data_IF_942394786781
#
_entry.id   IF_942394786781
#
_cell.length_a   1.000
_cell.length_b   1.000
_cell.length_c   1.000
_cell.angle_alpha   90.00
_cell.angle_beta   90.00
_cell.angle_gamma   90.00
#
_symmetry.space_group_name_H-M   'P 1'
#
loop_
_entity.id
_entity.type
_entity.pdbx_description
1 polymer ?
#
# COMPACT_ATOMS: atom_id res chain seq x y z
N UNK A 1 22.12 -7.13 1.28
CA UNK A 1 20.29 -6.02 1.87
C UNK A 1 19.98 -7.25 2.14
N UNK A 2 19.29 -7.98 1.13
CA UNK A 2 18.22 -9.42 1.50
C UNK A 2 18.61 -10.27 2.86
N UNK A 3 20.00 -11.00 2.19
CA UNK A 3 20.85 -11.86 2.74
C UNK A 3 21.42 -11.45 4.39
N UNK A 4 21.55 -9.65 4.20
CA UNK A 4 21.87 -9.75 5.83
C UNK A 4 20.67 -9.63 7.05
N UNK A 5 19.52 -9.94 6.52
CA UNK A 5 18.23 -9.95 7.44
C UNK A 5 17.27 -11.05 7.40
N UNK A 6 17.12 -11.69 5.95
CA UNK A 6 16.18 -12.63 5.91
C UNK A 6 16.85 -14.11 5.64
N UNK A 7 16.64 -15.21 6.20
CA UNK A 7 17.14 -16.19 6.03
C UNK A 7 17.03 -16.71 4.21
N UNK A 8 17.93 -17.14 3.42
CA UNK A 8 17.81 -17.05 2.70
C UNK A 8 16.94 -16.93 1.68
N UNK A 9 16.98 -15.44 1.20
CA UNK A 9 16.00 -14.81 0.89
C UNK A 9 14.92 -15.16 -0.17
N UNK A 10 15.70 -15.16 -1.35
CA UNK A 10 15.08 -16.37 -2.69
C UNK A 10 14.03 -17.30 -1.98
N UNK A 11 13.90 -18.53 -1.78
CA UNK A 11 13.45 -19.53 -1.41
C UNK A 11 12.69 -18.66 0.53
N UNK A 12 12.95 -17.99 0.79
CA UNK A 12 12.20 -17.09 2.10
C UNK A 12 11.04 -16.50 1.64
N UNK A 13 11.09 -15.89 0.71
CA UNK A 13 10.13 -14.97 0.38
C UNK A 13 9.45 -15.92 -0.74
N UNK A 14 9.36 -17.25 -1.74
CA UNK A 14 8.96 -18.20 -2.54
C UNK A 14 8.10 -18.63 -1.53
N UNK A 15 8.36 -19.36 -0.44
CA UNK A 15 7.80 -19.95 0.45
C UNK A 15 6.82 -19.62 1.17
N UNK A 16 6.99 -17.72 1.72
CA UNK A 16 6.15 -17.32 2.04
C UNK A 16 4.94 -16.50 0.87
N UNK A 17 5.57 -16.60 0.21
CA UNK A 17 4.04 -16.39 -1.04
C UNK A 17 3.10 -17.23 -1.39
N UNK A 18 3.71 -18.63 -1.27
CA UNK A 18 3.11 -19.87 -1.50
C UNK A 18 2.42 -19.84 -0.59
N UNK A 19 2.87 -20.01 0.93
CA UNK A 19 2.62 -20.05 2.10
C UNK A 19 1.34 -19.04 2.38
N UNK A 20 1.03 -18.13 2.22
CA UNK A 20 0.00 -16.80 2.14
C UNK A 20 -0.79 -17.11 1.14
N UNK A 21 -0.69 -17.41 0.11
CA UNK A 21 -1.74 -17.64 -0.96
C UNK A 21 -2.23 -19.41 -0.36
N UNK A 22 -1.94 -20.13 -0.11
CA UNK A 22 -2.76 -21.16 0.47
C UNK A 22 -3.68 -21.10 1.42
N UNK A 23 -3.03 -19.91 2.65
CA UNK A 23 -3.86 -19.98 4.07
C UNK A 23 -5.06 -19.06 3.40
N UNK A 24 -4.97 -18.05 2.72
CA UNK A 24 -5.80 -17.04 2.12
C UNK A 24 -6.77 -18.03 1.16
N UNK A 25 -6.64 -18.68 0.35
CA UNK A 25 -7.36 -19.77 -0.57
C UNK A 25 -8.06 -20.78 0.42
N UNK A 26 -7.72 -21.43 1.46
CA UNK A 26 -8.17 -22.30 2.00
C UNK A 26 -9.36 -21.84 3.08
N UNK A 27 -9.05 -20.17 3.49
CA UNK A 27 -10.13 -19.23 4.29
C UNK A 27 -11.63 -18.91 3.60
N UNK A 28 -10.88 -18.45 2.28
CA UNK A 28 -11.97 -17.86 1.21
C UNK A 28 -12.96 -19.13 0.61
N UNK A 29 -12.40 -19.72 0.58
CA UNK A 29 -12.83 -21.37 0.08
C UNK A 29 -13.44 -22.07 0.39
N UNK A 30 -14.12 -21.59 1.87
CA UNK A 30 -14.71 -22.23 2.57
C UNK A 30 -14.22 -22.61 4.14
N UNK A 31 -12.57 -22.63 4.21
CA UNK A 31 -12.56 -23.12 5.29
C UNK A 31 -12.96 -22.15 6.84
N UNK A 32 -12.78 -20.79 6.21
CA UNK A 32 -13.39 -20.06 7.20
C UNK A 32 -14.72 -20.36 7.91
N UNK A 33 -15.36 -20.34 7.16
CA UNK A 33 -17.06 -21.20 7.03
C UNK A 33 -17.13 -22.06 8.06
N UNK A 34 -16.20 -23.07 7.45
CA UNK A 34 -16.24 -24.18 8.82
C UNK A 34 -15.74 -24.19 9.96
N UNK A 35 -13.96 -23.52 9.82
CA UNK A 35 -14.04 -23.53 11.41
C UNK A 35 -14.78 -22.38 12.11
N UNK A 36 -15.09 -21.42 11.83
CA UNK A 36 -16.51 -20.46 12.26
C UNK A 36 -18.09 -21.92 12.98
N UNK A 37 -18.05 -22.48 11.67
CA UNK A 37 -19.16 -23.34 12.31
C UNK A 37 -19.09 -24.29 13.27
N UNK A 38 -17.88 -24.73 13.21
CA UNK A 38 -16.96 -25.77 14.22
C UNK A 38 -17.05 -25.00 16.25
N UNK A 39 -16.57 -23.82 15.91
CA UNK A 39 -16.50 -23.31 16.84
C UNK A 39 -18.04 -22.31 17.55
N UNK A 40 -18.74 -22.50 16.72
CA UNK A 40 -19.92 -22.08 16.82
C UNK A 40 -20.72 -20.53 17.11
N UNK A 41 -19.15 -19.93 16.19
CA UNK A 41 -19.27 -18.43 15.95
C UNK A 41 -20.78 -17.95 15.18
N UNK A 42 -21.40 -17.19 15.50
CA UNK A 42 -22.30 -16.21 15.29
C UNK A 42 -22.43 -15.62 14.08
N UNK A 43 -22.97 -15.77 13.10
CA UNK A 43 -22.81 -15.02 11.28
C UNK A 43 -22.99 -13.55 11.58
N UNK A 44 -23.67 -13.36 12.41
CA UNK A 44 -24.03 -11.51 12.84
C UNK A 44 -23.19 -11.08 13.51
N UNK A 45 -22.21 -9.87 13.06
CA UNK A 45 -21.19 -9.27 13.71
C UNK A 45 -21.64 -8.04 14.05
N UNK A 46 -21.43 -7.74 15.36
CA UNK A 46 -22.19 -6.15 15.58
C UNK A 46 -21.35 -4.87 14.95
N UNK A 47 -21.91 -3.93 14.70
CA UNK A 47 -21.03 -2.51 13.96
C UNK A 47 -20.84 -1.92 15.31
N UNK A 48 -19.28 -2.06 16.12
CA UNK A 48 -18.75 -1.77 17.18
C UNK A 48 -17.76 -1.85 16.96
N UNK A 49 -16.81 -1.86 18.27
CA UNK A 49 -15.54 -1.99 18.29
C UNK A 49 -15.68 -3.30 18.96
N UNK A 50 -16.84 -3.81 19.47
CA UNK A 50 -16.49 -5.05 20.25
C UNK A 50 -17.07 -6.37 19.06
N UNK A 51 -16.83 -5.97 17.62
CA UNK A 51 -17.00 -7.07 16.69
C UNK A 51 -15.06 -7.78 17.13
N UNK A 52 -14.16 -6.45 17.28
CA UNK A 52 -13.21 -7.05 17.19
C UNK A 52 -12.51 -8.28 18.25
N UNK A 53 -13.52 -8.21 19.47
CA UNK A 53 -12.85 -9.53 20.46
C UNK A 53 -14.50 -9.91 20.25
N UNK A 54 -14.84 -10.45 19.35
CA UNK A 54 -16.09 -11.88 18.56
C UNK A 54 -15.60 -12.86 18.42
N UNK A 55 -16.22 -14.05 18.65
CA UNK A 55 -15.38 -14.79 18.37
C UNK A 55 -15.16 -15.27 17.30
N UNK A 56 -15.66 -14.20 16.12
CA UNK A 56 -15.54 -14.39 15.09
C UNK A 56 -14.50 -14.16 14.62
N UNK A 57 -13.73 -13.15 15.03
CA UNK A 57 -12.38 -12.28 14.58
C UNK A 57 -11.12 -13.47 15.70
N UNK A 58 -11.97 -13.90 16.88
CA UNK A 58 -10.83 -14.69 17.39
C UNK A 58 -10.54 -15.67 16.68
N UNK A 59 -11.00 -15.82 16.15
CA UNK A 59 -10.93 -18.00 15.41
C UNK A 59 -10.03 -17.13 14.29
N UNK A 60 -9.94 -16.11 13.56
CA UNK A 60 -8.80 -15.97 12.94
C UNK A 60 -7.85 -15.26 13.42
N UNK A 61 -7.89 -14.51 14.37
CA UNK A 61 -6.58 -14.44 15.06
C UNK A 61 -5.85 -15.70 15.59
N UNK A 62 -6.91 -17.11 15.89
CA UNK A 62 -5.76 -18.23 15.97
C UNK A 62 -5.31 -18.71 15.07
N UNK A 63 -5.95 -18.81 13.82
CA UNK A 63 -6.13 -19.17 12.26
C UNK A 63 -4.44 -18.54 11.87
N UNK A 64 -4.72 -17.54 11.96
CA UNK A 64 -3.25 -16.50 11.33
C UNK A 64 -2.09 -17.22 11.91
N UNK A 65 -2.10 -17.30 13.59
CA UNK A 65 -1.09 -17.08 14.52
C UNK A 65 -0.59 -18.54 14.26
N UNK A 66 -1.68 -19.63 13.95
CA UNK A 66 -1.19 -21.08 13.42
C UNK A 66 -0.64 -21.13 12.13
N UNK A 67 -0.93 -19.99 10.87
CA UNK A 67 -0.16 -19.69 9.59
C UNK A 67 1.19 -19.70 9.80
N UNK A 68 1.28 -18.53 10.66
CA UNK A 68 2.69 -18.13 10.99
C UNK A 68 3.46 -19.28 11.99
N UNK A 69 3.02 -19.31 12.89
CA UNK A 69 3.66 -20.36 13.26
C UNK A 69 4.06 -21.46 12.88
N UNK A 70 3.40 -21.95 12.17
CA UNK A 70 4.06 -23.14 11.22
C UNK A 70 5.28 -22.99 10.66
N UNK A 71 5.25 -21.24 9.72
CA UNK A 71 5.75 -21.05 8.86
C UNK A 71 7.30 -20.57 9.70
N UNK A 72 7.00 -20.00 11.19
CA UNK A 72 8.08 -19.24 11.70
C UNK A 72 8.99 -20.58 12.16
N UNK A 73 7.89 -21.54 12.58
CA UNK A 73 9.22 -22.88 13.07
C UNK A 73 9.79 -23.44 11.92
N UNK A 74 9.03 -23.73 10.43
CA UNK A 74 9.71 -24.35 9.85
C UNK A 74 11.22 -23.63 9.62
N UNK A 75 11.35 -22.38 9.64
CA UNK A 75 12.73 -21.64 8.94
C UNK A 75 13.25 -21.24 9.95
N UNK A 76 12.73 -21.54 11.34
CA UNK A 76 13.57 -21.16 12.72
C UNK A 76 14.75 -22.12 12.46
N UNK A 77 14.40 -23.76 12.45
CA UNK A 77 14.37 -24.97 12.34
C UNK A 77 15.59 -24.92 10.78
N UNK A 78 15.26 -24.72 9.78
CA UNK A 78 15.74 -25.33 8.33
C UNK A 78 16.78 -23.93 8.02
N UNK A 79 16.75 -22.76 8.99
CA UNK A 79 17.87 -21.75 8.73
C UNK A 79 18.22 -20.69 9.62
N UNK A 80 18.51 -21.10 10.95
CA UNK A 80 18.47 -20.18 11.89
C UNK A 80 19.20 -18.96 11.55
N UNK A 81 18.52 -17.95 11.99
CA UNK A 81 19.11 -16.57 11.44
C UNK A 81 18.91 -15.50 12.57
N UNK A 82 20.21 -14.76 12.73
CA UNK A 82 20.11 -13.53 13.49
C UNK A 82 19.21 -12.78 13.71
N UNK A 83 18.65 -12.43 12.77
CA UNK A 83 17.64 -11.26 12.83
C UNK A 83 15.59 -12.14 12.86
N UNK A 84 15.90 -13.61 12.45
CA UNK A 84 14.74 -14.25 12.38
C UNK A 84 13.08 -13.76 13.18
N UNK A 85 13.52 -13.10 14.42
CA UNK A 85 12.35 -12.79 14.90
C UNK A 85 11.85 -11.46 14.60
N UNK A 86 12.72 -10.69 13.88
CA UNK A 86 12.54 -9.30 13.24
C UNK A 86 11.96 -9.84 11.73
N UNK A 87 12.88 -10.48 11.10
CA UNK A 87 12.60 -10.85 9.65
C UNK A 87 10.98 -11.65 9.52
N UNK A 88 10.75 -12.45 10.29
CA UNK A 88 9.79 -13.45 10.21
C UNK A 88 8.59 -13.02 11.16
N UNK A 89 8.85 -12.68 12.30
CA UNK A 89 7.54 -12.56 12.82
C UNK A 89 7.09 -11.06 12.92
N UNK A 90 8.16 -10.28 12.97
CA UNK A 90 8.17 -8.98 12.60
C UNK A 90 7.13 -8.79 11.13
N UNK A 91 7.95 -9.11 10.43
CA UNK A 91 7.09 -9.04 9.03
C UNK A 91 5.65 -9.66 9.07
N UNK A 92 5.17 -10.23 9.48
CA UNK A 92 3.96 -11.19 10.21
C UNK A 92 3.19 -10.26 10.79
N UNK A 93 3.56 -9.47 11.98
CA UNK A 93 3.05 -8.62 12.65
C UNK A 93 2.45 -7.47 11.88
N UNK A 94 3.35 -7.05 10.89
CA UNK A 94 3.17 -5.82 9.99
C UNK A 94 1.67 -6.24 9.28
N UNK A 95 2.09 -7.36 8.42
CA UNK A 95 0.69 -8.07 7.73
C UNK A 95 -0.18 -7.74 8.70
N UNK A 96 -0.30 -8.21 9.64
CA UNK A 96 -1.65 -8.81 10.49
C UNK A 96 -2.38 -7.44 10.93
N UNK A 97 -1.37 -6.62 11.31
CA UNK A 97 -2.01 -4.84 11.44
C UNK A 97 -2.45 -4.51 10.28
N UNK A 98 -1.81 -4.27 9.11
CA UNK A 98 -2.48 -4.12 7.76
C UNK A 98 -3.68 -4.82 7.68
N UNK A 99 -3.73 -5.88 7.98
CA UNK A 99 -4.99 -7.12 7.67
C UNK A 99 -6.34 -5.81 8.89
N UNK A 100 -5.73 -6.18 9.87
CA UNK A 100 -6.60 -5.54 10.86
C UNK A 100 -7.62 -3.92 10.85
N UNK A 101 -5.99 -3.46 10.07
CA UNK A 101 -6.91 -2.03 9.59
C UNK A 101 -7.78 -1.87 8.54
N UNK A 102 -7.48 -2.76 7.62
CA UNK A 102 -8.53 -2.61 6.30
C UNK A 102 -9.85 -3.66 7.09
N UNK A 103 -9.84 -4.48 8.29
CA UNK A 103 -11.15 -4.25 9.09
C UNK A 103 -12.17 -3.53 9.32
N UNK A 104 -10.80 -2.63 9.89
CA UNK A 104 -11.75 -1.22 10.66
C UNK A 104 -11.93 -0.93 9.78
N UNK A 105 -11.38 -0.66 8.59
CA UNK A 105 -12.04 0.13 7.25
C UNK A 105 -13.81 -0.64 7.03
N UNK A 106 -13.71 -1.75 6.84
CA UNK A 106 -15.25 -2.58 6.64
C UNK A 106 -16.25 -2.40 8.05
N UNK A 107 -16.00 -2.57 9.09
CA UNK A 107 -16.31 -2.16 10.26
C UNK A 107 -16.70 -0.10 10.05
N UNK A 108 -16.01 0.69 9.77
CA UNK A 108 -16.38 1.92 9.60
C UNK A 108 -17.52 1.74 8.12
N UNK A 109 -17.01 1.48 7.02
CA UNK A 109 -18.24 1.41 6.27
C UNK A 109 -19.18 0.43 6.60
N UNK A 110 -19.53 -0.55 7.39
CA UNK A 110 -21.04 -0.92 7.62
C UNK A 110 -21.49 0.02 8.94
N UNK A 111 -20.66 0.86 9.82
CA UNK A 111 -21.25 2.04 10.04
C UNK A 111 -22.09 3.08 9.60
N UNK A 112 -21.63 3.59 8.21
CA UNK A 112 -22.21 4.68 7.96
C UNK A 112 -23.91 4.31 7.28
N UNK A 113 -24.41 2.97 6.92
CA UNK A 113 -25.35 3.09 7.07
C UNK A 113 -26.48 3.08 7.89
N UNK A 114 -26.44 2.33 9.52
CA UNK A 114 -27.14 3.30 10.45
C UNK A 114 -27.51 4.55 10.89
N UNK A 115 -25.95 5.26 10.77
CA UNK A 115 -25.72 6.73 10.75
C UNK A 115 -26.54 7.50 10.14
N UNK A 116 -26.55 7.43 8.76
CA UNK A 116 -26.77 8.41 7.57
C UNK A 116 -28.12 7.87 7.77
N UNK A 117 -28.70 6.36 7.77
CA UNK A 117 -30.20 5.96 7.60
C UNK A 117 -30.92 7.33 8.69
N UNK A 118 -30.35 7.31 10.00
CA UNK A 118 -30.47 7.97 11.33
C UNK A 118 -30.89 9.48 10.89
N UNK A 119 -30.14 10.38 10.60
CA UNK A 119 -29.91 11.21 9.61
C UNK A 119 -31.32 11.43 8.65
N UNK A 120 -31.45 10.45 7.58
CA UNK A 120 -32.42 10.73 6.71
C UNK A 120 -33.68 10.49 7.74
N UNK A 121 -34.40 10.09 8.30
CA UNK A 121 -35.01 9.62 9.47
C UNK A 121 -35.74 11.00 10.11
N UNK A 122 -34.26 11.66 10.53
CA UNK A 122 -34.58 12.84 11.66
C UNK A 122 -35.06 14.02 10.38
N UNK A 123 -34.54 14.26 9.20
CA UNK A 123 -34.54 14.90 7.88
C UNK A 123 -36.22 15.32 7.42
N UNK A 124 -36.21 13.86 7.67
CA UNK A 124 -38.31 13.35 6.93
C UNK A 124 -39.07 13.95 7.81
N UNK A 125 -38.77 13.88 9.11
CA UNK A 125 -39.68 13.65 9.86
C UNK A 125 -39.18 14.27 11.51
N UNK A 126 -39.62 15.13 11.43
CA UNK A 126 -39.37 16.15 12.49
C UNK A 126 -39.37 15.54 13.81
N UNK A 127 -38.79 15.41 14.40
CA UNK A 127 -39.04 15.12 16.40
C UNK A 127 -39.12 13.52 16.14
N UNK A 128 -38.84 12.74 15.10
CA UNK A 128 -39.08 11.17 14.92
C UNK A 128 -37.24 10.66 15.92
N UNK A 129 -36.78 11.40 15.68
CA UNK A 129 -35.41 10.72 16.17
C UNK A 129 -34.98 11.91 17.37
N UNK A 130 -34.53 11.05 18.53
CA UNK A 130 -34.10 11.75 19.54
C UNK A 130 -32.12 11.72 19.31
N UNK A 131 -31.69 13.34 20.01
CA UNK A 131 -30.52 13.42 20.27
C UNK A 131 -29.51 12.05 20.35
N UNK A 132 -30.09 11.43 21.50
CA UNK A 132 -29.31 10.95 22.13
C UNK A 132 -29.41 8.87 21.17
N UNK A 133 -29.66 9.11 20.36
CA UNK A 133 -29.61 8.07 18.97
C UNK A 133 -28.56 8.50 18.25
N UNK A 134 -28.46 9.76 17.89
CA UNK A 134 -26.85 10.30 17.54
C UNK A 134 -25.79 10.21 18.32
N UNK A 135 -25.85 10.64 19.73
CA UNK A 135 -24.74 10.25 20.45
C UNK A 135 -24.26 9.10 20.57
N UNK A 136 -25.33 8.00 21.04
CA UNK A 136 -24.56 6.20 20.56
C UNK A 136 -24.26 6.18 19.00
N UNK A 137 -24.70 6.78 18.05
CA UNK A 137 -23.70 6.22 16.95
C UNK A 137 -22.62 6.96 16.82
N UNK A 138 -22.30 7.97 17.21
CA UNK A 138 -21.15 8.77 17.26
C UNK A 138 -20.31 8.32 17.98
N UNK A 139 -21.09 7.81 19.34
CA UNK A 139 -20.04 6.67 20.41
C UNK A 139 -19.38 5.08 19.62
N UNK A 140 -20.35 4.93 18.57
CA UNK A 140 -19.56 3.57 17.77
C UNK A 140 -18.67 4.09 17.17
N UNK A 141 -18.78 5.17 16.92
CA UNK A 141 -17.51 5.55 15.89
C UNK A 141 -16.40 5.44 16.76
N UNK A 142 -16.63 6.45 17.35
CA UNK A 142 -15.13 6.91 18.23
C UNK A 142 -14.56 5.22 18.81
N UNK A 143 -15.80 4.44 19.42
CA UNK A 143 -14.94 3.16 19.95
C UNK A 143 -14.35 2.75 18.59
N UNK A 144 -14.69 2.50 17.70
CA UNK A 144 -13.91 1.62 16.49
C UNK A 144 -12.81 2.43 16.23
N UNK A 145 -12.76 4.22 16.04
CA UNK A 145 -11.83 4.86 15.66
C UNK A 145 -10.81 5.06 16.44
N UNK A 146 -10.74 4.72 18.00
CA UNK A 146 -9.97 4.68 19.00
C UNK A 146 -8.86 3.55 18.72
N UNK A 147 -9.33 2.33 18.59
CA UNK A 147 -8.95 1.33 18.41
C UNK A 147 -8.15 1.46 16.93
N UNK A 148 -8.58 2.05 15.52
CA UNK A 148 -7.69 2.14 14.73
C UNK A 148 -6.13 2.79 14.99
N UNK A 149 -6.62 4.10 15.72
CA UNK A 149 -5.65 5.20 16.21
C UNK A 149 -4.53 4.52 17.18
N UNK A 150 -4.92 3.99 18.29
CA UNK A 150 -4.17 2.95 18.98
C UNK A 150 -3.21 2.34 18.10
N UNK A 151 -3.53 1.44 17.28
CA UNK A 151 -2.84 0.06 16.84
C UNK A 151 -2.29 1.21 15.53
N UNK A 152 -2.66 1.98 14.77
CA UNK A 152 -2.28 2.31 13.70
C UNK A 152 -1.02 2.90 14.48
N UNK A 153 -0.98 4.21 15.58
CA UNK A 153 0.34 4.87 15.94
C UNK A 153 1.38 3.88 16.75
N UNK A 154 1.01 2.57 17.38
CA UNK A 154 1.90 1.40 17.76
C UNK A 154 2.27 0.93 16.58
N UNK A 155 1.65 0.75 15.42
CA UNK A 155 2.32 -0.17 14.31
C UNK A 155 3.45 0.66 13.57
N UNK A 156 3.02 1.95 13.19
CA UNK A 156 4.54 3.05 13.14
C UNK A 156 5.26 3.00 13.70
N UNK A 157 5.26 3.09 14.92
CA UNK A 157 6.35 2.83 15.68
C UNK A 157 7.30 1.38 15.70
N UNK A 158 6.60 0.70 15.66
CA UNK A 158 7.33 -1.21 15.16
C UNK A 158 7.67 -0.86 14.14
N UNK A 159 7.00 -0.16 13.14
CA UNK A 159 7.50 -0.44 11.76
C UNK A 159 9.35 0.69 11.76
N UNK A 160 8.76 1.96 12.34
CA UNK A 160 10.17 2.19 12.69
C UNK A 160 11.27 1.58 13.27
N UNK A 161 11.04 0.61 14.38
CA UNK A 161 12.01 -0.39 14.87
C UNK A 161 12.38 -1.12 13.80
N UNK A 162 11.44 -1.50 12.88
CA UNK A 162 11.93 -2.80 12.05
C UNK A 162 12.57 -2.32 11.01
N UNK A 163 12.31 -1.14 10.30
CA UNK A 163 13.22 -0.53 9.49
C UNK A 163 14.75 0.06 9.58
N UNK A 164 14.79 0.22 11.03
CA UNK A 164 16.25 0.37 11.79
C UNK A 164 17.21 -0.49 11.37
N UNK A 165 16.51 -1.54 12.32
CA UNK A 165 17.09 -3.44 12.53
C UNK A 165 17.11 -3.65 11.18
N UNK A 166 16.69 -3.44 10.39
CA UNK A 166 16.84 -3.54 8.90
C UNK A 166 18.47 -2.90 8.29
N UNK A 167 17.94 -2.48 8.51
CA UNK A 167 19.38 -0.86 8.11
C UNK A 167 20.56 -1.71 8.86
N UNK A 168 20.32 -2.05 10.46
CA UNK A 168 21.08 -2.18 10.97
C UNK A 168 22.19 -3.56 10.50
N UNK A 169 21.15 -4.19 10.45
CA UNK A 169 21.90 -5.65 9.67
C UNK A 169 22.73 -5.33 8.81
N UNK A 170 22.26 -4.89 7.52
CA UNK A 170 22.61 -4.30 6.77
C UNK A 170 24.05 -3.58 6.45
N UNK A 171 24.14 -2.63 7.37
CA UNK A 171 24.92 -1.92 7.87
C UNK A 171 26.28 -2.86 8.36
N UNK A 172 25.99 -3.57 9.82
CA UNK A 172 26.88 -4.79 10.34
C UNK A 172 27.52 -5.37 9.39
N UNK A 173 26.71 -5.83 8.24
CA UNK A 173 27.23 -6.42 6.83
C UNK A 173 27.66 -6.30 6.41
N UNK A 174 27.75 -4.40 5.66
CA UNK A 174 28.56 -3.56 5.12
C UNK A 174 29.68 -3.60 5.78
N UNK A 175 30.13 -2.97 6.88
CA UNK A 175 31.05 -2.39 7.67
C UNK A 175 31.98 -3.47 7.95
N UNK A 176 31.26 -4.98 8.22
CA UNK A 176 32.72 -6.36 8.39
C UNK A 176 33.24 -6.92 7.25
N UNK A 177 32.88 -6.38 6.43
CA UNK A 177 33.86 -6.19 4.65
C UNK A 177 34.06 -4.92 4.01
N UNK A 178 33.98 -3.81 5.33
CA UNK A 178 34.40 -2.54 4.44
C UNK A 178 35.60 -2.24 3.88
N UNK A 179 37.55 -2.94 4.12
CA UNK A 179 38.49 -3.01 3.75
C UNK A 179 38.25 -3.33 2.14
N UNK A 180 37.15 -3.86 1.35
CA UNK A 180 37.05 -4.56 0.30
C UNK A 180 35.97 -3.17 -0.15
N UNK A 181 35.21 -2.89 0.40
CA UNK A 181 34.08 -2.22 -0.33
C UNK A 181 34.62 -0.60 -0.44
N UNK A 182 35.44 0.02 0.59
CA UNK A 182 35.73 1.25 0.91
C UNK A 182 36.32 2.47 -0.42
N UNK A 183 36.56 1.11 -1.36
CA UNK A 183 37.78 1.76 -2.67
C UNK A 183 36.43 2.37 -3.76
N UNK A 184 35.39 1.57 -3.85
CA UNK A 184 34.00 1.61 -4.92
C UNK A 184 33.28 2.96 -4.20
N UNK A 185 33.43 3.61 -5.36
CA UNK A 185 32.78 5.21 -6.24
C UNK A 185 31.36 5.38 -4.98
N UNK A 186 31.35 6.25 -3.77
CA UNK A 186 30.16 6.58 -3.37
C UNK A 186 29.90 5.67 -2.27
N UNK A 187 30.96 4.45 -1.95
CA UNK A 187 30.48 3.56 -0.83
C UNK A 187 29.98 4.25 0.46
N UNK A 188 30.36 5.37 0.80
CA UNK A 188 30.02 6.22 2.48
C UNK A 188 28.52 6.24 2.35
N UNK A 189 27.88 6.82 1.30
CA UNK A 189 26.65 6.88 0.66
C UNK A 189 25.91 5.88 0.67
N UNK A 190 26.42 4.27 0.04
CA UNK A 190 25.55 3.41 -0.27
C UNK A 190 25.50 3.11 1.41
N UNK A 191 26.46 2.60 1.93
CA UNK A 191 26.37 2.59 3.81
C UNK A 191 24.95 3.75 4.62
N UNK A 192 25.37 4.51 4.44
CA UNK A 192 24.67 5.77 5.37
C UNK A 192 23.29 5.98 4.89
N UNK A 193 23.18 6.03 3.44
CA UNK A 193 21.90 6.77 3.36
C UNK A 193 21.11 5.68 2.76
N UNK A 194 21.68 4.96 1.38
CA UNK A 194 20.99 4.24 0.60
C UNK A 194 20.11 3.27 1.44
N UNK A 195 21.12 2.50 2.37
CA UNK A 195 20.50 1.01 3.80
C UNK A 195 19.20 1.29 4.10
N UNK A 196 19.17 2.95 4.22
CA UNK A 196 17.38 3.24 5.26
C UNK A 196 16.95 3.59 3.97
N UNK A 197 17.49 4.12 2.86
CA UNK A 197 15.91 4.25 1.89
C UNK A 197 15.89 3.31 1.38
N UNK A 198 16.28 2.02 1.52
CA UNK A 198 16.35 0.49 0.73
C UNK A 198 15.18 0.04 1.81
N UNK A 199 15.41 -0.17 3.01
CA UNK A 199 14.60 -0.71 4.15
C UNK A 199 13.30 -0.03 3.64
N UNK A 200 13.08 1.33 4.36
CA UNK A 200 11.97 2.02 4.54
C UNK A 200 11.53 2.24 2.78
N UNK A 201 11.94 2.42 1.91
CA UNK A 201 10.89 2.18 0.86
C UNK A 201 10.52 1.05 0.22
N UNK A 202 10.96 0.11 0.84
CA UNK A 202 10.36 -1.24 -0.12
C UNK A 202 9.56 -2.00 1.10
N UNK A 203 9.76 -1.65 2.11
CA UNK A 203 8.61 -1.75 3.71
C UNK A 203 7.39 -1.33 3.36
N UNK A 204 7.41 0.19 2.98
CA UNK A 204 6.39 1.11 2.52
C UNK A 204 5.53 0.50 1.41
N UNK A 205 6.11 0.11 -0.10
CA UNK A 205 5.77 -0.29 -1.36
C UNK A 205 5.31 -1.62 -0.94
N UNK A 206 5.85 -2.85 0.04
CA UNK A 206 5.41 -4.16 0.41
C UNK A 206 4.05 -4.17 0.87
N UNK A 207 3.55 -3.02 1.95
CA UNK A 207 2.82 -3.34 2.85
C UNK A 207 1.50 -2.10 1.87
N UNK A 208 1.73 -1.28 1.70
CA UNK A 208 0.95 -0.74 0.65
C UNK A 208 0.14 -1.73 -0.20
N UNK A 209 1.02 -2.48 -1.45
CA UNK A 209 0.75 -3.14 -2.02
C UNK A 209 -0.43 -4.50 -1.70
N UNK A 210 0.25 -4.84 -0.50
CA UNK A 210 -0.75 -6.00 0.70
C UNK A 210 -2.15 -5.28 1.36
N UNK A 211 -1.75 -3.96 1.25
CA UNK A 211 -2.98 -3.06 1.65
C UNK A 211 -4.34 -2.89 0.79
N UNK A 212 -3.26 -3.20 -0.56
CA UNK A 212 -4.47 -2.85 -1.70
C UNK A 212 -5.40 -4.23 -1.69
N UNK A 213 -4.31 -5.13 -1.47
CA UNK A 213 -4.97 -6.59 -2.64
C UNK A 213 -5.87 -6.98 -1.14
N UNK A 214 -5.61 -6.67 -0.25
CA UNK A 214 -6.28 -6.90 1.46
C UNK A 214 -8.03 -6.52 1.49
N UNK A 215 -7.50 -4.90 0.51
CA UNK A 215 -8.70 -4.06 0.66
C UNK A 215 -9.68 -5.11 -0.78
N UNK A 216 -8.88 -5.41 -1.45
CA UNK A 216 -9.81 -6.00 -2.73
C UNK A 216 -10.50 -7.24 -2.52
N UNK A 217 -9.86 -7.94 -1.65
CA UNK A 217 -10.14 -9.14 -0.62
C UNK A 217 -12.01 -9.14 0.34
N UNK A 218 -11.29 -7.65 0.94
CA UNK A 218 -12.44 -7.02 1.73
C UNK A 218 -13.59 -6.87 1.54
N UNK A 219 -13.72 -5.40 0.64
CA UNK A 219 -14.54 -4.90 0.20
C UNK A 219 -15.57 -5.83 -1.64
N UNK A 220 -14.64 -6.27 -2.33
CA UNK A 220 -15.33 -6.85 -3.29
C UNK A 220 -16.86 -7.92 -2.39
N UNK A 221 -16.68 -8.80 -1.78
CA UNK A 221 -18.04 -9.26 -1.26
C UNK A 221 -18.94 -8.40 -0.33
N UNK A 222 -18.39 -7.12 0.27
CA UNK A 222 -19.06 -6.29 0.47
C UNK A 222 -20.03 -5.40 -0.94
N UNK A 223 -19.51 -5.43 -1.58
CA UNK A 223 -19.62 -4.34 -2.72
C UNK A 223 -20.75 -5.73 -3.60
N UNK A 224 -20.36 -6.75 -3.59
CA UNK A 224 -22.00 -8.17 -4.71
C UNK A 224 -22.89 -7.77 -3.33
N UNK A 225 -22.58 -8.05 -2.00
CA UNK A 225 -23.58 -7.98 -1.47
C UNK A 225 -24.74 -6.32 -1.26
N UNK A 226 -24.32 -5.03 -1.63
CA UNK A 226 -24.60 -4.17 -1.86
C UNK A 226 -25.26 -4.25 -3.04
N UNK A 227 -24.73 -4.61 -4.07
CA UNK A 227 -25.42 -4.57 -5.55
C UNK A 227 -27.46 -5.37 -5.73
N UNK A 228 -26.95 -6.10 -4.56
CA UNK A 228 -28.40 -6.63 -4.17
C UNK A 228 -29.62 -6.02 -5.02
N UNK A 229 -29.27 -4.51 -4.09
CA UNK A 229 -30.42 -3.46 -3.28
C UNK A 229 -30.45 -2.85 -4.80
N UNK A 230 -29.42 -2.80 -5.75
CA UNK A 230 -29.41 -1.98 -7.04
C UNK A 230 -29.36 -2.49 -8.11
N UNK A 231 -30.68 -2.79 -8.53
CA UNK A 231 -30.73 -3.96 -10.06
C UNK A 231 -30.68 -3.52 -11.22
N UNK A 232 -30.84 -2.05 -11.15
CA UNK A 232 -31.06 -1.30 -12.71
C UNK A 232 -29.93 -0.14 -12.34
N UNK A 233 -28.65 -0.61 -13.52
CA UNK A 233 -27.95 1.01 -13.45
C UNK A 233 -28.86 2.24 -15.14
N UNK A 234 -27.83 3.54 -14.64
CA UNK A 234 -28.30 3.80 -16.09
C UNK A 234 -27.64 3.64 -17.29
N UNK A 235 -28.55 3.62 -18.40
CA UNK A 235 -28.03 3.45 -19.76
C UNK A 235 -28.27 2.01 -20.00
N UNK A 236 -27.72 1.12 -19.29
CA UNK A 236 -27.28 -0.49 -19.33
C UNK A 236 -28.61 -1.14 -18.78
N UNK A 237 -29.43 -1.03 -17.69
CA UNK A 237 -30.63 -1.03 -17.38
C UNK A 237 -30.35 -2.35 -16.14
N UNK A 238 -30.91 -3.18 -16.22
CA UNK A 238 -30.57 -4.44 -15.40
C UNK A 238 -29.34 -5.03 -15.45
N UNK A 239 -28.73 -5.27 -14.66
CA UNK A 239 -27.24 -6.41 -15.35
C UNK A 239 -26.77 -7.16 -13.49
N UNK A 240 -27.28 -7.98 -13.69
CA UNK A 240 -26.89 -9.09 -12.25
C UNK A 240 -25.13 -8.41 -11.79
N UNK A 241 -24.60 -8.21 -10.63
CA UNK A 241 -23.46 -8.04 -10.11
C UNK A 241 -23.06 -6.51 -10.40
N UNK A 242 -24.09 -5.79 -11.53
CA UNK A 242 -23.44 -4.57 -12.29
C UNK A 242 -23.25 -3.28 -11.08
N UNK A 243 -22.91 -3.51 -9.73
CA UNK A 243 -21.99 -2.19 -9.51
C UNK A 243 -20.57 -2.97 -9.08
N UNK A 244 -20.09 -4.19 -8.90
CA UNK A 244 -19.02 -5.10 -8.81
C UNK A 244 -18.36 -4.85 -10.21
N UNK A 245 -19.30 -5.16 -11.30
CA UNK A 245 -18.62 -4.99 -12.52
C UNK A 245 -18.77 -3.14 -13.12
N UNK A 246 -19.25 -2.21 -12.82
CA UNK A 246 -18.88 -1.13 -13.01
C UNK A 246 -17.85 -0.65 -12.01
N UNK A 247 -17.71 -0.60 -10.96
CA UNK A 247 -16.47 -0.46 -10.37
C UNK A 247 -15.14 -1.29 -10.67
N UNK A 248 -14.82 -2.48 -11.09
CA UNK A 248 -13.91 -2.42 -12.09
C UNK A 248 -13.49 -2.26 -13.56
N UNK A 249 -14.47 -1.41 -14.30
CA UNK A 249 -14.29 -1.24 -15.12
C UNK A 249 -14.16 0.11 -14.98
N UNK A 250 -14.71 1.09 -13.80
CA UNK A 250 -14.20 1.87 -13.88
C UNK A 250 -12.74 2.42 -13.41
N UNK A 251 -12.89 1.70 -12.11
CA UNK A 251 -11.81 1.43 -11.63
C UNK A 251 -10.15 1.26 -12.73
N UNK A 252 -10.83 0.03 -13.69
CA UNK A 252 -9.40 0.11 -14.61
C UNK A 252 -9.52 1.25 -15.56
N UNK A 253 -10.46 1.29 -16.41
CA UNK A 253 -10.49 2.79 -17.31
C UNK A 253 -9.65 3.72 -16.72
N UNK A 254 -9.55 4.61 -14.91
CA UNK A 254 -9.32 5.12 -14.56
C UNK A 254 -7.69 5.00 -14.80
N UNK A 255 -7.08 3.75 -14.36
CA UNK A 255 -6.17 2.98 -14.21
C UNK A 255 -5.14 3.23 -15.49
N UNK A 256 -6.25 2.61 -16.72
CA UNK A 256 -5.56 2.77 -17.98
C UNK A 256 -5.44 4.36 -18.62
N UNK A 257 -6.37 5.27 -18.25
CA UNK A 257 -6.50 6.27 -18.56
C UNK A 257 -4.68 7.16 -18.01
N UNK A 258 -4.79 7.17 -16.93
CA UNK A 258 -3.72 7.45 -15.98
C UNK A 258 -2.29 7.12 -16.74
N UNK A 259 -2.08 5.65 -16.64
CA UNK A 259 -0.99 5.04 -17.28
C UNK A 259 -0.39 5.87 -18.58
N UNK A 260 -1.91 5.88 -19.44
CA UNK A 260 -1.57 5.96 -20.79
C UNK A 260 -0.75 7.41 -20.89
N UNK A 261 -1.54 8.53 -20.44
CA UNK A 261 -1.37 10.23 -20.39
C UNK A 261 0.02 10.44 -19.35
N UNK A 262 0.48 9.54 -18.64
CA UNK A 262 1.67 9.54 -17.53
C UNK A 262 2.77 8.67 -18.36
N UNK A 263 2.30 7.95 -19.05
CA UNK A 263 3.49 6.78 -19.75
C UNK A 263 4.94 7.94 -20.26
N UNK A 264 5.13 8.57 -20.15
CA UNK A 264 6.39 9.62 -20.25
C UNK A 264 6.90 9.93 -19.22
N UNK A 265 6.21 9.56 -17.76
CA UNK A 265 6.69 10.49 -16.66
C UNK A 265 7.89 9.59 -15.70
N UNK A 266 7.70 8.40 -15.77
CA UNK A 266 8.61 7.61 -15.47
C UNK A 266 10.26 7.87 -15.82
N UNK A 267 10.16 7.92 -17.37
CA UNK A 267 11.16 7.95 -18.27
C UNK A 267 11.93 9.48 -17.66
N UNK A 268 11.32 10.63 -17.59
CA UNK A 268 11.82 11.96 -17.34
C UNK A 268 12.01 11.81 -15.59
N UNK A 269 11.75 11.34 -14.64
CA UNK A 269 11.78 11.17 -13.28
C UNK A 269 12.94 10.24 -13.15
N UNK A 270 13.30 9.75 -14.29
CA UNK A 270 14.16 8.60 -13.68
C UNK A 270 15.49 9.34 -14.94
N UNK A 271 15.02 10.43 -15.79
CA UNK A 271 16.55 11.55 -16.25
C UNK A 271 16.61 12.46 -15.20
N UNK A 272 15.65 13.19 -14.71
CA UNK A 272 16.00 14.05 -13.34
C UNK A 272 17.06 14.14 -12.91
N UNK A 273 16.61 12.62 -11.87
CA UNK A 273 17.45 11.32 -11.14
C UNK A 273 19.12 11.90 -11.57
N UNK A 274 19.43 11.77 -12.64
CA UNK A 274 20.40 11.60 -13.43
C UNK A 274 20.80 12.50 -13.23
N UNK A 275 20.34 13.64 -14.01
CA UNK A 275 21.19 15.49 -14.18
C UNK A 275 20.98 15.81 -12.67
N UNK A 276 20.34 15.44 -11.82
CA UNK A 276 20.81 15.90 -10.19
C UNK A 276 21.62 15.35 -9.77
N UNK A 277 21.95 14.20 -9.94
CA UNK A 277 23.33 13.04 -9.62
C UNK A 277 24.47 13.75 -9.96
N UNK A 278 24.94 14.06 -11.59
CA UNK A 278 25.68 14.55 -12.10
C UNK A 278 26.22 16.02 -11.77
N UNK A 279 25.11 16.82 -11.75
CA UNK A 279 25.49 18.21 -10.95
C UNK A 279 26.02 18.13 -9.65
N UNK A 280 25.08 17.37 -8.66
CA UNK A 280 25.82 17.14 -7.03
C UNK A 280 27.13 16.32 -7.31
N UNK A 281 27.45 16.01 -8.34
CA UNK A 281 28.93 14.66 -7.99
C UNK A 281 29.57 15.71 -8.24
N UNK A 282 29.73 16.95 -9.42
CA UNK A 282 30.58 18.24 -9.54
C UNK A 282 30.67 19.16 -8.86
N UNK A 283 29.57 19.10 -8.13
CA UNK A 283 29.83 20.20 -6.53
C UNK A 283 30.55 19.54 -5.71
N UNK A 284 30.30 18.23 -5.54
CA UNK A 284 30.84 18.01 -4.63
C UNK A 284 32.94 17.28 -4.71
N UNK A 285 33.02 17.12 -5.97
CA UNK A 285 34.28 17.18 -6.42
C UNK A 285 35.53 18.61 -6.49
N UNK A 286 34.33 20.09 -6.39
CA UNK A 286 34.73 21.06 -6.31
C UNK A 286 35.23 21.33 -4.80
N UNK A 287 34.60 20.50 -3.75
CA UNK A 287 34.45 20.67 -2.71
C UNK A 287 36.08 20.57 -1.63
N UNK A 288 36.84 19.45 -2.87
CA UNK A 288 38.19 19.55 -2.48
C UNK A 288 39.09 19.37 -3.41
N UNK A 289 38.83 19.91 -4.98
CA UNK A 289 39.69 20.42 -5.86
C UNK A 289 38.86 21.60 -7.09
N UNK A 290 40.12 22.47 -6.43
CA UNK A 290 40.05 24.04 -6.87
C UNK A 290 40.14 23.99 -8.57
N UNK A 291 40.16 22.88 -9.01
CA UNK A 291 40.27 22.92 -10.44
C UNK A 291 38.49 22.26 -11.55
N UNK A 292 37.77 21.79 -10.19
CA UNK A 292 36.69 21.46 -10.19
C UNK A 292 35.61 22.60 -10.42
N UNK A 293 34.05 22.10 -10.67
CA UNK A 293 33.14 22.91 -10.23
C UNK A 293 33.82 24.19 -10.54
N UNK A 294 34.02 24.33 -12.31
CA UNK A 294 34.55 25.47 -12.24
C UNK A 294 32.76 26.76 -12.79
N UNK A 295 33.06 27.57 -12.78
CA UNK A 295 31.16 28.30 -13.11
C UNK A 295 30.63 27.88 -14.57
N UNK A 296 32.07 27.96 -15.68
CA UNK A 296 30.87 27.07 -17.03
C UNK A 296 30.36 26.04 -16.99
N UNK A 297 31.12 24.96 -16.31
CA UNK A 297 30.52 23.61 -16.00
C UNK A 297 30.00 23.61 -15.28
N UNK A 298 29.60 24.06 -13.89
CA UNK A 298 28.57 24.40 -12.96
C UNK A 298 26.97 24.73 -13.71
N UNK A 299 27.31 25.85 -14.54
CA UNK A 299 26.35 26.42 -15.23
C UNK A 299 25.36 25.75 -16.08
N UNK A 300 26.73 24.66 -16.74
CA UNK A 300 25.99 24.00 -18.51
C UNK A 300 25.52 22.59 -17.41
N UNK A 301 26.07 21.82 -16.36
CA UNK A 301 25.27 21.12 -15.40
C UNK A 301 24.13 21.55 -15.03
N UNK A 302 23.85 22.61 -14.46
CA UNK A 302 22.62 23.55 -14.09
C UNK A 302 21.43 23.31 -14.95
N UNK A 303 22.13 23.84 -16.13
CA UNK A 303 21.05 23.67 -17.20
C UNK A 303 20.71 22.71 -18.05
N UNK A 304 20.97 21.81 -17.71
CA UNK A 304 20.84 20.35 -17.73
C UNK A 304 19.39 19.87 -16.94
N UNK A 305 19.97 20.24 -15.89
CA UNK A 305 18.75 20.03 -14.55
C UNK A 305 17.81 21.57 -14.62
N UNK A 306 17.77 22.20 -14.77
CA UNK A 306 16.41 23.21 -15.60
C UNK A 306 15.81 22.93 -16.95
N UNK A 307 16.27 22.48 -17.53
CA UNK A 307 15.89 22.26 -18.94
C UNK A 307 14.84 21.00 -18.80
N UNK A 308 15.54 19.91 -18.00
CA UNK A 308 14.79 18.42 -17.62
C UNK A 308 13.30 18.86 -16.39
N UNK A 309 13.76 19.53 -15.81
CA UNK A 309 12.59 20.46 -15.08
C UNK A 309 11.72 20.94 -15.42
N UNK A 310 11.65 21.62 -15.95
CA UNK A 310 10.86 22.02 -17.65
C UNK A 310 9.86 21.56 -18.80
N UNK A 311 10.81 20.05 -18.66
CA UNK A 311 9.80 19.08 -19.56
C UNK A 311 9.14 18.25 -18.61
N UNK A 312 9.40 18.50 -17.30
CA UNK A 312 8.78 17.46 -16.26
C UNK A 312 7.30 18.06 -15.76
N UNK A 313 7.82 19.35 -15.74
CA UNK A 313 6.39 20.38 -15.14
C UNK A 313 5.39 20.64 -16.75
N UNK A 314 5.80 20.24 -17.56
CA UNK A 314 5.01 20.47 -19.01
C UNK A 314 4.30 18.91 -18.85
N UNK A 315 5.25 17.98 -18.62
CA UNK A 315 4.41 16.76 -18.81
C UNK A 315 3.54 16.55 -17.60
N UNK A 316 3.73 16.70 -16.30
CA UNK A 316 2.82 16.69 -15.14
C UNK A 316 1.54 17.66 -15.36
N UNK A 317 1.69 18.70 -16.21
CA UNK A 317 0.53 19.90 -16.27
C UNK A 317 -0.71 19.06 -17.06
N UNK A 318 -0.38 18.34 -18.10
CA UNK A 318 -1.65 17.51 -18.72
C UNK A 318 -1.98 16.20 -17.78
N UNK A 319 -1.19 15.36 -17.22
CA UNK A 319 -1.26 14.62 -16.66
C UNK A 319 -2.24 14.95 -15.37
N UNK A 320 -1.97 16.02 -14.70
CA UNK A 320 -2.77 16.69 -13.45
C UNK A 320 -4.04 17.03 -13.98
N UNK A 321 -4.34 17.34 -15.13
CA UNK A 321 -5.51 18.01 -15.84
C UNK A 321 -6.55 16.51 -15.88
N UNK A 322 -6.09 15.34 -16.89
CA UNK A 322 -6.31 14.27 -16.56
C UNK A 322 -7.05 13.43 -15.26
N UNK A 323 -5.98 13.39 -14.36
CA UNK A 323 -5.76 13.26 -13.27
C UNK A 323 -7.23 13.90 -12.57
N UNK A 324 -6.69 15.00 -12.24
CA UNK A 324 -7.75 15.74 -11.65
C UNK A 324 -9.47 15.76 -11.95
N UNK A 325 -9.31 15.64 -13.41
CA UNK A 325 -10.76 15.58 -14.17
C UNK A 325 -11.47 14.10 -13.64
N UNK A 326 -10.91 13.41 -14.00
CA UNK A 326 -10.64 11.91 -13.54
C UNK A 326 -11.27 11.46 -11.93
N UNK A 327 -10.67 12.25 -10.93
CA UNK A 327 -10.99 12.35 -9.63
C UNK A 327 -12.44 13.12 -9.32
N UNK A 328 -12.62 14.48 -10.37
CA UNK A 328 -13.73 15.02 -10.10
C UNK A 328 -15.19 14.04 -10.72
N UNK A 329 -14.68 13.71 -11.76
CA UNK A 329 -16.08 12.85 -12.46
C UNK A 329 -16.05 11.12 -11.09
N UNK A 330 -14.93 10.92 -10.87
CA UNK A 330 -15.26 9.70 -9.94
C UNK A 330 -16.35 9.90 -8.30
N UNK A 331 -15.74 11.57 -8.00
CA UNK A 331 -16.63 11.82 -7.24
C UNK A 331 -18.15 11.89 -6.93
N UNK A 332 -18.71 11.43 -8.40
CA UNK A 332 -19.96 11.98 -8.74
C UNK A 332 -20.48 10.31 -9.77
N UNK A 333 -19.39 9.64 -10.25
CA UNK A 333 -19.62 8.25 -10.39
C UNK A 333 -20.82 7.08 -10.02
N UNK A 334 -20.01 7.01 -8.53
CA UNK A 334 -21.00 6.05 -7.80
C UNK A 334 -22.34 6.62 -7.89
N UNK A 335 -22.65 7.82 -7.58
CA UNK A 335 -23.95 8.49 -7.27
C UNK A 335 -24.87 8.47 -8.44
N UNK A 336 -23.89 8.55 -9.86
CA UNK A 336 -24.35 8.48 -11.14
C UNK A 336 -25.23 7.12 -11.17
N UNK A 337 -24.51 5.93 -10.65
CA UNK A 337 -24.80 4.80 -11.10
C UNK A 337 -26.27 4.19 -10.47
N UNK A 338 -26.20 4.97 -8.81
CA UNK A 338 -27.40 4.48 -8.19
C UNK A 338 -28.55 5.74 -8.69
N UNK A 339 -28.65 6.26 -9.51
CA UNK A 339 -29.93 7.05 -9.75
C UNK A 339 -31.04 6.65 -10.03
N UNK A 340 -31.31 5.31 -10.54
CA UNK A 340 -32.31 4.81 -11.09
C UNK A 340 -33.07 4.10 -9.60
N UNK A 341 -32.15 3.22 -8.72
CA UNK A 341 -32.31 3.07 -7.49
C UNK A 341 -33.14 4.26 -6.59
N UNK A 342 -32.32 5.36 -6.39
CA UNK A 342 -32.67 6.60 -5.88
C UNK A 342 -34.05 7.06 -6.48
N UNK A 343 -34.58 7.49 -7.36
CA UNK A 343 -35.36 7.66 -8.14
C UNK A 343 -36.66 6.46 -7.70
N UNK A 344 -36.62 5.06 -7.64
CA UNK A 344 -37.18 4.15 -7.56
C UNK A 344 -37.48 4.05 -6.06
N UNK A 345 -36.65 4.80 -5.13
CA UNK A 345 -36.78 4.71 -3.42
C UNK A 345 -36.28 3.38 -2.84
N UNK A 346 -35.54 2.22 -3.55
CA UNK A 346 -34.58 1.15 -3.37
C UNK A 346 -34.15 1.21 -2.26
N UNK A 347 -33.71 2.55 -2.15
CA UNK A 347 -32.14 2.65 -1.08
C UNK A 347 -32.19 3.82 -0.50
N UNK A 348 -31.48 3.66 0.34
CA UNK A 348 -31.29 4.40 1.87
C UNK A 348 -30.31 5.38 1.57
N UNK A 349 -30.19 6.29 2.42
CA UNK A 349 -29.04 7.58 2.44
C UNK A 349 -27.73 6.77 3.02
N UNK A 350 -28.04 6.15 4.00
CA UNK A 350 -27.21 5.11 4.09
C UNK A 350 -26.18 4.02 3.45
N UNK A 351 -27.31 3.26 2.99
CA UNK A 351 -26.41 2.43 1.68
C UNK A 351 -26.18 3.11 0.46
N UNK A 352 -26.18 4.58 -0.09
CA UNK A 352 -26.19 5.44 -1.15
C UNK A 352 -24.74 5.37 -0.09
N UNK A 353 -24.11 6.14 0.89
CA UNK A 353 -22.99 6.24 1.53
C UNK A 353 -22.02 4.85 1.49
N UNK A 354 -22.39 3.94 1.41
CA UNK A 354 -21.85 2.60 1.62
C UNK A 354 -21.05 2.54 0.21
N UNK A 355 -22.08 2.43 -0.37
CA UNK A 355 -21.65 2.54 -1.74
C UNK A 355 -20.19 3.07 -2.41
N UNK A 356 -20.89 4.33 -2.24
CA UNK A 356 -19.75 5.22 -2.40
C UNK A 356 -18.31 4.97 -2.34
N UNK A 357 -18.91 4.77 -0.35
CA UNK A 357 -17.27 4.52 -0.09
C UNK A 357 -16.88 3.81 -0.48
N UNK A 358 -17.26 2.25 -1.30
CA UNK A 358 -16.77 1.28 -1.41
C UNK A 358 -16.12 1.49 -2.25
N UNK A 359 -16.64 2.08 -3.26
CA UNK A 359 -16.19 2.45 -4.58
C UNK A 359 -15.24 3.07 -4.73
N UNK A 360 -14.43 4.00 -3.93
CA UNK A 360 -13.83 5.01 -3.18
C UNK A 360 -12.81 3.62 -2.78
N UNK A 361 -12.72 2.90 -2.23
CA UNK A 361 -12.25 1.73 -2.02
C UNK A 361 -11.45 0.71 -2.59
N UNK A 362 -11.93 0.62 -4.07
CA UNK A 362 -11.80 -0.53 -5.11
C UNK A 362 -11.09 0.56 -5.93
N UNK A 363 -11.43 1.79 -6.24
CA UNK A 363 -10.65 2.19 -7.13
C UNK A 363 -9.63 2.73 -6.48
N UNK A 364 -9.20 2.95 -5.14
CA UNK A 364 -7.78 2.94 -4.86
C UNK A 364 -6.60 2.34 -5.12
N UNK A 365 -7.78 0.69 -4.71
CA UNK A 365 -6.91 -0.49 -4.65
C UNK A 365 -6.45 -0.95 -6.04
N UNK A 366 -7.05 -0.53 -7.38
CA UNK A 366 -6.66 -0.88 -8.68
C UNK A 366 -5.51 0.06 -9.07
N UNK A 367 -5.95 1.53 -8.55
CA UNK A 367 -5.08 2.46 -8.71
C UNK A 367 -3.46 2.88 -8.13
N UNK A 368 -3.03 2.22 -7.10
CA UNK A 368 -2.13 1.35 -6.55
C UNK A 368 -0.69 1.71 -7.15
N UNK A 369 -0.78 0.68 -8.30
CA UNK A 369 0.26 0.24 -8.93
C UNK A 369 0.99 1.96 -9.85
N UNK A 370 -0.45 2.67 -10.17
CA UNK A 370 0.26 3.94 -10.89
C UNK A 370 0.88 4.86 -9.90
N UNK A 371 0.31 5.16 -9.02
CA UNK A 371 0.36 5.84 -8.12
C UNK A 371 1.68 5.57 -7.26
N UNK A 372 2.43 4.72 -7.34
CA UNK A 372 3.43 3.89 -6.49
C UNK A 372 4.77 3.64 -7.70
N UNK A 373 4.40 3.99 -8.88
CA UNK A 373 5.21 4.00 -9.93
C UNK A 373 6.42 4.57 -9.77
N UNK A 374 6.61 6.17 -9.41
CA UNK A 374 7.47 6.88 -9.40
C UNK A 374 8.48 6.37 -8.29
N UNK A 375 8.05 5.83 -7.04
CA UNK A 375 8.84 5.34 -6.01
C UNK A 375 9.39 4.07 -6.04
N UNK A 376 8.79 3.35 -7.40
CA UNK A 376 8.76 1.91 -7.66
C UNK A 376 10.94 1.85 -8.66
N UNK A 377 10.68 3.10 -9.12
CA UNK A 377 11.85 3.45 -10.20
C UNK A 377 12.82 4.20 -9.44
N UNK A 378 12.37 4.72 -8.43
CA UNK A 378 13.65 5.27 -7.22
C UNK A 378 14.14 4.14 -6.42
N UNK A 379 13.45 2.95 -5.74
CA UNK A 379 13.56 1.95 -5.50
C UNK A 379 14.43 0.61 -6.12
N UNK A 380 13.81 0.33 -7.30
CA UNK A 380 15.11 0.21 -8.51
C UNK A 380 16.38 0.68 -8.96
N UNK A 381 16.26 1.44 -8.49
CA UNK A 381 17.87 2.81 -8.78
C UNK A 381 18.77 2.37 -7.52
N UNK A 382 18.08 2.46 -6.32
CA UNK A 382 18.47 2.04 -4.97
C UNK A 382 19.05 0.50 -5.09
N UNK A 383 18.30 -0.46 -5.22
CA UNK A 383 18.34 -1.45 -5.19
C UNK A 383 19.98 -2.09 -6.20
N UNK A 384 19.79 -1.81 -7.52
CA UNK A 384 20.93 -1.78 -8.17
C UNK A 384 22.01 -1.00 -7.87
N UNK A 385 22.56 0.27 -7.05
CA UNK A 385 23.55 0.68 -6.52
C UNK A 385 24.34 -0.38 -5.26
N UNK A 386 22.98 -0.96 -4.08
CA UNK A 386 23.52 -1.91 -3.71
C UNK A 386 24.15 -3.37 -4.08
N UNK A 387 22.98 -3.89 -5.09
CA UNK A 387 23.26 -4.72 -5.76
C UNK A 387 24.99 -5.05 -6.41
N UNK A 388 25.06 -3.85 -7.08
CA UNK A 388 26.68 -3.79 -7.15
C UNK A 388 27.77 -3.81 -6.08
N UNK A 389 27.32 -3.09 -5.06
CA UNK A 389 28.15 -3.40 -4.11
C UNK A 389 28.30 -4.81 -3.54
N UNK A 390 26.97 -5.55 -3.20
CA UNK A 390 27.14 -6.68 -2.83
C UNK A 390 28.12 -7.78 -3.90
N UNK A 391 27.59 -7.62 -5.38
CA UNK A 391 28.56 -8.20 -6.25
C UNK A 391 30.26 -8.15 -6.19
N UNK A 392 30.31 -7.17 -5.86
CA UNK A 392 31.99 -6.81 -5.43
C UNK A 392 32.36 -7.76 -4.15
N UNK A 393 31.71 -8.42 -3.37
CA UNK A 393 31.49 -9.42 -1.99
C UNK A 393 31.66 -10.45 -2.59
N UNK A 394 30.91 -10.86 -3.75
CA UNK A 394 30.82 -11.95 -4.41
C UNK A 394 32.06 -12.37 -5.47
N UNK A 395 32.76 -11.31 -5.65
CA UNK A 395 33.91 -11.42 -6.39
C UNK A 395 33.39 -11.36 -7.86
N UNK A 396 31.99 -10.84 -8.30
CA UNK A 396 31.81 -10.83 -9.40
C UNK A 396 32.12 -9.50 -10.12
N UNK A 397 32.38 -9.07 -10.96
CA UNK A 397 32.95 -7.94 -11.43
C UNK A 397 31.87 -6.58 -11.47
N UNK A 398 32.10 -5.62 -11.09
CA UNK A 398 30.94 -4.03 -10.90
C UNK A 398 30.35 -3.84 -12.13
N UNK A 399 28.93 -4.52 -12.17
CA UNK A 399 28.18 -3.88 -13.64
C UNK A 399 28.28 -2.83 -13.20
N UNK A 400 28.38 -1.49 -14.55
CA UNK A 400 28.58 -0.45 -14.35
C UNK A 400 27.24 0.12 -14.27
N UNK A 401 26.81 0.82 -13.49
CA UNK A 401 25.43 1.28 -12.71
C UNK A 401 24.94 2.18 -13.78
N UNK A 402 25.65 3.01 -14.59
CA UNK A 402 24.85 3.74 -15.14
C UNK A 402 25.87 4.12 -16.36
N UNK A 403 25.87 4.00 -18.05
CA UNK A 403 26.78 4.33 -19.19
C UNK A 403 26.51 6.26 -18.44
N UNK A 404 27.89 6.35 -18.46
CA UNK A 404 28.52 8.10 -18.41
C UNK A 404 27.83 8.56 -19.54
N UNK A 405 27.04 9.44 -19.70
CA UNK A 405 27.22 10.12 -20.44
C UNK A 405 28.27 11.25 -20.86
N UNK A 406 28.61 10.65 -22.11
CA UNK A 406 29.47 11.40 -23.30
C UNK A 406 28.61 12.40 -24.00
#
# INVERSE_FOLDING_TARGET
MFKSFFPKPGPXFISAFIWSLLAVIFWQAGGGDWLLRVTGASQNVAISAARFWSLNYLVFYAYYLFCVGVFALFWFVYCPHRWQYWSILGTSLIIFVTWFLVEVGVAINAWYAPFYDLIQSALATPHKVSINQFYQEIGVFLGIAIIAVIIGVMNNFFVSHYVFRWRTAMNEHYMAHWQHLRHIEGAAQRVQEDTMRFASTLEDMGVSFINAVMTLIAFLPVLVTLSEHVPDLPIVGHLPYGLVIAAIVWSLMGTGLLAVVGIKLPGLEFKNQRVEAAYRKELVYGEDDETRATPPTVRELFRAVRRNYFRLYFHYMYFNIARILYLQVDNVFGLFLLFPSIVAGTITLGLMTQITNVFGQVRGSFQYLISSWTTLVELMSIYKRLRSFERELDGKPLQEAIPTLR
#
